data_IF_231367075708
#
_entry.id   IF_231367075708
#
_cell.length_a   1.000
_cell.length_b   1.000
_cell.length_c   1.000
_cell.angle_alpha   90.00
_cell.angle_beta   90.00
_cell.angle_gamma   90.00
#
_symmetry.space_group_name_H-M   'P 1'
#
loop_
_entity.id
_entity.type
_entity.pdbx_description
1 polymer ?
#
# COMPACT_ATOMS: atom_id res chain seq x y z
N UNK A 1 14.39 9.25 32.30
CA UNK A 1 13.50 10.02 31.65
C UNK A 1 13.94 10.06 29.91
N UNK A 2 14.01 8.98 29.26
CA UNK A 2 14.66 9.84 28.02
C UNK A 2 14.47 8.66 26.60
N UNK A 3 14.08 7.53 27.09
CA UNK A 3 13.67 6.17 26.15
C UNK A 3 12.26 6.48 25.79
N UNK A 4 11.38 7.32 26.16
CA UNK A 4 10.02 7.49 25.13
C UNK A 4 10.52 8.53 23.38
N UNK A 5 11.27 9.55 23.74
CA UNK A 5 11.58 10.34 22.44
C UNK A 5 12.28 9.55 21.52
N UNK A 6 12.87 8.32 22.02
CA UNK A 6 13.32 6.81 20.87
C UNK A 6 12.32 6.11 20.33
N UNK A 7 11.28 5.91 21.34
CA UNK A 7 9.99 5.15 20.59
C UNK A 7 9.39 6.06 19.63
N UNK A 8 8.84 7.17 19.90
CA UNK A 8 8.70 8.00 18.93
C UNK A 8 8.64 8.02 17.46
N UNK A 9 10.34 7.93 16.83
CA UNK A 9 10.69 7.80 15.76
C UNK A 9 10.77 6.52 14.97
N UNK A 10 10.68 5.36 15.87
CA UNK A 10 10.84 4.45 15.60
C UNK A 10 8.96 3.95 15.17
N UNK A 11 8.30 3.93 15.98
CA UNK A 11 6.38 4.38 15.14
C UNK A 11 6.68 4.35 14.65
N UNK A 12 6.96 5.95 13.63
CA UNK A 12 7.04 6.49 12.57
C UNK A 12 7.44 6.20 11.47
N UNK A 13 8.56 5.58 11.53
CA UNK A 13 9.51 4.60 10.49
C UNK A 13 8.62 3.63 10.19
N UNK A 14 7.96 2.82 11.23
CA UNK A 14 7.25 1.77 11.49
C UNK A 14 6.19 1.81 10.80
N UNK A 15 5.21 3.09 10.85
CA UNK A 15 3.96 3.59 9.77
C UNK A 15 4.68 3.76 8.40
N UNK A 16 5.92 4.69 8.30
CA UNK A 16 6.17 4.56 6.38
C UNK A 16 6.71 3.25 6.12
N UNK A 17 7.23 1.94 6.43
CA UNK A 17 7.10 0.74 6.27
C UNK A 17 5.16 0.38 6.10
N UNK A 18 4.26 0.73 6.59
CA UNK A 18 3.36 0.45 6.41
C UNK A 18 2.24 0.81 4.92
N UNK A 19 2.74 2.58 4.72
CA UNK A 19 2.57 3.51 4.00
C UNK A 19 2.91 3.33 2.74
N UNK A 20 3.83 2.05 2.49
CA UNK A 20 4.39 2.19 1.50
C UNK A 20 4.64 1.94 0.33
N UNK A 21 3.35 1.45 -0.23
CA UNK A 21 2.79 1.36 -1.66
C UNK A 21 1.15 1.69 -2.52
N UNK A 22 0.42 2.66 -1.88
CA UNK A 22 -0.49 3.11 -2.14
C UNK A 22 -1.04 4.07 -2.96
N UNK A 23 0.58 5.30 -2.45
CA UNK A 23 0.68 6.09 -3.49
C UNK A 23 1.04 5.94 -5.20
N UNK A 24 2.19 5.21 -5.14
CA UNK A 24 2.81 4.49 -6.05
C UNK A 24 1.61 3.33 -7.29
N UNK A 25 0.58 2.55 -6.48
CA UNK A 25 -0.53 1.80 -6.77
C UNK A 25 -1.20 2.77 -7.78
N UNK A 26 -1.64 3.90 -6.80
CA UNK A 26 -2.47 4.91 -7.61
C UNK A 26 -1.77 5.59 -8.56
N UNK A 27 -0.34 6.32 -8.38
CA UNK A 27 0.36 6.56 -9.83
C UNK A 27 0.43 5.62 -11.01
N UNK A 28 0.38 4.27 -10.66
CA UNK A 28 0.32 3.51 -12.09
C UNK A 28 -1.57 2.80 -12.32
N UNK A 29 -2.50 4.35 -12.07
CA UNK A 29 -3.76 3.88 -12.31
C UNK A 29 -4.23 2.78 -11.62
N UNK A 30 -3.53 2.06 -10.43
CA UNK A 30 -4.87 1.35 -9.83
C UNK A 30 -5.10 1.17 -8.09
N UNK A 31 -6.07 0.61 -7.42
CA UNK A 31 -5.89 0.98 -6.20
C UNK A 31 -5.64 -0.48 -5.66
N UNK A 32 -5.69 -0.33 -3.98
CA UNK A 32 -5.62 -0.91 -2.86
C UNK A 32 -6.97 -1.53 -2.70
N UNK A 33 -6.61 -2.76 -2.69
CA UNK A 33 -8.20 -4.07 -2.47
C UNK A 33 -7.81 -4.65 -1.44
N UNK A 34 -8.28 -5.07 -0.12
CA UNK A 34 -8.48 -5.96 0.78
C UNK A 34 -8.82 -7.53 0.68
N UNK A 35 -10.22 -7.37 -0.10
CA UNK A 35 -10.48 -8.60 -0.56
C UNK A 35 -9.85 -9.50 -2.06
N UNK A 36 -9.08 -8.91 -2.14
CA UNK A 36 -8.46 -9.12 -3.61
C UNK A 36 -8.84 -8.57 -4.99
N UNK A 37 -8.06 -8.74 -6.11
CA UNK A 37 -8.86 -7.96 -7.35
C UNK A 37 -10.05 -8.93 -8.06
N UNK A 38 -10.91 -8.06 -8.29
CA UNK A 38 -11.67 -8.47 -8.91
C UNK A 38 -11.63 -9.15 -10.41
N UNK A 39 -12.19 -10.03 -11.17
CA UNK A 39 -12.17 -10.62 -12.39
C UNK A 39 -11.97 -9.65 -13.38
N UNK A 40 -12.25 -9.01 -13.55
CA UNK A 40 -11.89 -7.92 -14.47
C UNK A 40 -10.10 -6.90 -13.80
N UNK A 41 -10.30 -6.95 -13.24
CA UNK A 41 -9.28 -5.94 -12.57
C UNK A 41 -7.64 -6.96 -13.08
N UNK A 42 -6.88 -5.99 -12.83
CA UNK A 42 -5.25 -7.58 -12.95
C UNK A 42 -4.62 -6.83 -11.27
N UNK A 43 -4.09 -7.69 -11.10
CA UNK A 43 -2.97 -7.33 -10.18
C UNK A 43 -1.55 -6.93 -10.53
N UNK A 44 -1.40 -5.16 -10.21
CA UNK A 44 0.20 -5.10 -10.93
C UNK A 44 0.97 -4.60 -9.48
N UNK A 45 0.84 -5.17 -8.60
CA UNK A 45 1.61 -4.80 -7.51
C UNK A 45 1.08 -4.81 -6.22
N UNK A 46 1.55 -4.38 -5.03
CA UNK A 46 1.01 -4.82 -3.36
C UNK A 46 0.92 -3.50 -2.90
N UNK A 47 0.14 -3.08 -2.39
CA UNK A 47 0.23 -1.68 -1.62
C UNK A 47 0.76 -1.87 -0.24
N UNK A 48 0.06 -3.38 0.40
CA UNK A 48 0.92 -3.75 1.87
C UNK A 48 0.95 -5.05 1.62
N UNK A 49 2.01 -6.02 2.76
CA UNK A 49 2.09 -6.70 2.70
C UNK A 49 1.28 -8.28 2.59
N UNK A 50 0.00 -8.07 2.29
CA UNK A 50 -1.19 -8.83 1.90
C UNK A 50 -2.54 -7.94 1.31
N UNK A 51 -2.03 -6.96 0.98
CA UNK A 51 -3.08 -5.53 0.08
C UNK A 51 -2.81 -5.82 -1.40
N UNK A 52 -3.23 -6.46 -2.23
CA UNK A 52 -2.90 -6.31 -3.52
C UNK A 52 -3.33 -5.06 -4.03
N UNK A 53 -2.18 -4.33 -5.03
CA UNK A 53 -2.63 -3.64 -6.52
C UNK A 53 -3.71 -4.09 -7.22
N UNK A 54 -4.80 -3.58 -7.33
CA UNK A 54 -5.54 -3.80 -8.72
C UNK A 54 -5.62 -2.98 -9.93
N UNK A 55 -5.32 -2.73 -10.78
CA UNK A 55 -5.93 -2.30 -11.78
C UNK A 55 -6.97 -2.43 -12.67
N UNK A 56 -7.80 -1.10 -12.90
CA UNK A 56 -8.54 -1.11 -13.71
C UNK A 56 -8.51 -1.72 -14.82
N UNK A 57 -8.83 -2.37 -16.13
CA UNK A 57 -8.88 -2.70 -17.10
C UNK A 57 -9.18 -1.24 -17.80
N UNK A 58 -7.90 -0.92 -18.55
CA UNK A 58 -7.80 -0.42 -19.69
C UNK A 58 -8.57 -0.62 -20.28
N UNK A 59 -9.78 -0.58 -20.74
CA UNK A 59 -10.47 -0.61 -21.82
C UNK A 59 -10.24 0.87 -22.42
N UNK A 60 -9.43 0.03 -23.76
CA UNK A 60 -8.85 0.79 -25.01
C UNK A 60 -10.25 1.12 -26.07
#
# INVERSE_FOLDING_TARGET
MKILFLLFPFFLLFLQGAAGNDIRCRIEGGRCRFEGCHFAEKEIGKCLRIVPCCSSPAWG
#
